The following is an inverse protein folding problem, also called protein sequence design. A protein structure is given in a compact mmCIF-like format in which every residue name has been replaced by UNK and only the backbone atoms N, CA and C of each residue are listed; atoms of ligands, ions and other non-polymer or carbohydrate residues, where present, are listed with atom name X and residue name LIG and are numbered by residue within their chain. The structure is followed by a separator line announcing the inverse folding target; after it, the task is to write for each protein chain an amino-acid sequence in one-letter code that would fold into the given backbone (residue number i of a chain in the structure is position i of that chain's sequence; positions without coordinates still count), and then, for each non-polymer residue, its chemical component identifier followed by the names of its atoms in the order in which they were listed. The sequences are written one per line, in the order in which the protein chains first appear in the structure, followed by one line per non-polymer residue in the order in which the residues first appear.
data_IF_029116693647
#
_entry.id   IF_029116693647
#
_cell.length_a   1.000
_cell.length_b   1.000
_cell.length_c   1.000
_cell.angle_alpha   90.00
_cell.angle_beta   90.00
_cell.angle_gamma   90.00
#
_symmetry.space_group_name_H-M   'P 1'
#
loop_
_entity.id
_entity.type
_entity.pdbx_description
1 polymer ?
#
# COMPACT_ATOMS: atom_id res chain seq x y z
N UNK A 1 50.83 38.64 -34.30
CA UNK A 1 51.66 37.31 -34.67
C UNK A 1 51.54 36.80 -33.28
N UNK A 2 52.23 35.03 -33.06
CA UNK A 2 51.86 34.83 -31.85
C UNK A 2 52.22 35.07 -30.38
N UNK A 3 51.75 34.71 -29.24
CA UNK A 3 52.25 33.61 -28.39
C UNK A 3 51.24 33.42 -27.15
N UNK A 4 50.44 32.53 -27.08
CA UNK A 4 50.22 30.94 -26.45
C UNK A 4 50.17 31.13 -24.70
N UNK A 5 49.26 30.73 -24.37
CA UNK A 5 49.11 29.79 -23.18
C UNK A 5 49.91 30.03 -21.61
N UNK A 6 49.98 29.52 -20.58
CA UNK A 6 48.70 28.34 -19.76
C UNK A 6 48.89 28.89 -18.24
N UNK A 7 47.46 28.43 -17.58
CA UNK A 7 47.45 27.81 -16.32
C UNK A 7 47.26 28.89 -15.14
N UNK A 8 46.90 28.70 -14.79
CA UNK A 8 46.57 27.74 -13.31
C UNK A 8 44.83 28.28 -12.56
N UNK A 9 43.42 28.01 -12.20
CA UNK A 9 43.43 26.88 -11.83
C UNK A 9 42.34 27.19 -10.41
N UNK A 10 41.19 25.52 -10.39
CA UNK A 10 40.16 26.34 -8.99
C UNK A 10 39.09 26.31 -9.45
N UNK A 11 38.19 26.48 -10.15
CA UNK A 11 38.07 25.15 -9.14
C UNK A 11 36.65 25.76 -8.30
N UNK A 12 35.20 25.50 -8.73
CA UNK A 12 33.78 24.85 -7.78
C UNK A 12 33.13 24.52 -8.81
N UNK A 13 32.77 23.70 -8.84
CA UNK A 13 31.08 23.07 -9.16
C UNK A 13 29.89 23.94 -8.67
N UNK A 14 29.27 24.06 -9.75
CA UNK A 14 27.74 24.53 -9.38
C UNK A 14 26.75 24.22 -10.05
N UNK A 15 26.63 23.08 -9.80
CA UNK A 15 25.15 22.18 -10.37
C UNK A 15 23.82 23.00 -9.90
N UNK A 16 23.11 24.08 -11.02
CA UNK A 16 22.32 24.39 -10.86
C UNK A 16 21.26 23.26 -10.78
N UNK A 17 20.36 22.69 -9.49
CA UNK A 17 19.28 21.60 -9.53
C UNK A 17 18.25 22.51 -10.30
N UNK A 18 17.95 21.73 -11.35
CA UNK A 18 16.67 21.52 -12.15
C UNK A 18 15.36 21.53 -11.32
N UNK A 19 14.38 22.19 -11.58
CA UNK A 19 13.15 22.09 -10.71
C UNK A 19 12.41 20.98 -10.39
N UNK A 20 12.05 20.48 -9.30
CA UNK A 20 11.37 19.44 -8.60
C UNK A 20 10.47 20.06 -7.86
N UNK A 21 9.93 21.36 -7.78
CA UNK A 21 8.41 21.32 -7.17
C UNK A 21 7.80 20.27 -7.74
N UNK A 22 7.65 18.76 -6.93
CA UNK A 22 6.62 17.92 -6.77
C UNK A 22 5.60 18.50 -6.40
N UNK A 23 4.49 19.16 -6.86
CA UNK A 23 3.66 19.36 -6.22
C UNK A 23 2.55 17.84 -5.33
N UNK A 24 2.94 18.31 -4.30
CA UNK A 24 2.49 16.93 -3.60
C UNK A 24 0.56 17.93 -3.20
N UNK A 25 0.21 17.42 -3.97
CA UNK A 25 -1.79 17.45 -3.93
C UNK A 25 -1.79 16.92 -2.34
N UNK A 26 -1.86 17.76 -1.34
CA UNK A 26 -2.80 17.19 -0.07
C UNK A 26 -4.18 17.09 -0.71
N UNK A 27 -4.74 16.35 -1.39
CA UNK A 27 -6.07 16.05 -1.38
C UNK A 27 -6.84 16.53 -0.23
N UNK A 28 -8.09 16.44 0.43
CA UNK A 28 -8.51 16.13 1.45
C UNK A 28 -8.17 15.17 2.31
N UNK A 29 -7.36 15.56 3.46
CA UNK A 29 -6.86 14.40 4.50
C UNK A 29 -8.12 14.04 4.86
N UNK A 30 -9.09 13.03 4.25
CA UNK A 30 -9.96 12.14 4.73
C UNK A 30 -9.90 11.73 5.99
N UNK A 31 -10.25 11.93 7.12
CA UNK A 31 -9.59 11.60 8.80
C UNK A 31 -9.52 10.28 8.59
N UNK A 32 -8.32 10.08 9.25
CA UNK A 32 -7.74 8.48 9.16
C UNK A 32 -8.30 8.19 10.08
N UNK A 33 -8.94 6.82 9.72
CA UNK A 33 -9.68 6.04 10.96
C UNK A 33 -9.06 5.83 11.81
N UNK A 34 -9.73 5.84 13.33
CA UNK A 34 -8.99 6.23 14.36
C UNK A 34 -9.45 4.86 15.53
N UNK A 35 -8.49 4.58 16.32
CA UNK A 35 -9.21 3.68 17.60
C UNK A 35 -9.31 2.24 16.65
N UNK A 36 -8.28 2.20 15.67
CA UNK A 36 -8.84 0.29 14.90
C UNK A 36 -8.12 -0.45 15.74
N UNK A 37 -8.90 -1.55 15.63
CA UNK A 37 -8.35 -2.93 16.22
C UNK A 37 -8.59 -3.93 15.20
N UNK A 38 -7.13 -4.81 14.75
CA UNK A 38 -7.11 -5.59 13.48
C UNK A 38 -6.75 -6.75 14.46
N UNK A 39 -7.71 -8.05 14.31
CA UNK A 39 -7.66 -9.59 14.80
C UNK A 39 -7.15 -10.47 13.54
N UNK A 40 -5.99 -11.01 13.72
CA UNK A 40 -5.39 -11.45 12.65
C UNK A 40 -5.89 -13.13 12.92
N UNK A 41 -6.64 -13.60 12.74
CA UNK A 41 -7.19 -15.24 12.66
C UNK A 41 -5.90 -15.70 11.58
N UNK A 42 -6.41 -17.57 11.49
CA UNK A 42 -5.48 -18.06 10.70
C UNK A 42 -5.67 -18.35 9.58
N UNK A 43 -6.80 -18.05 9.11
CA UNK A 43 -7.18 -17.77 7.49
C UNK A 43 -7.72 -16.71 7.11
N UNK A 44 -8.26 -15.78 7.98
CA UNK A 44 -9.06 -14.53 7.85
C UNK A 44 -8.53 -13.29 8.63
N UNK A 45 -8.68 -12.30 8.78
CA UNK A 45 -9.14 -11.12 9.87
C UNK A 45 -9.82 -10.29 9.62
N UNK A 46 -10.13 -9.44 10.64
CA UNK A 46 -10.92 -9.00 11.26
C UNK A 46 -10.78 -7.46 11.77
N UNK A 47 -11.45 -6.08 11.61
CA UNK A 47 -11.29 -5.00 11.74
C UNK A 47 -12.18 -4.60 12.61
N UNK A 48 -12.03 -3.18 13.34
CA UNK A 48 -13.52 -2.42 14.30
C UNK A 48 -12.28 -1.46 13.79
N UNK A 49 -12.94 0.11 13.85
CA UNK A 49 -12.15 1.34 14.22
C UNK A 49 -13.25 1.94 14.64
N UNK A 50 -13.24 2.21 15.67
CA UNK A 50 -14.24 2.53 16.57
C UNK A 50 -14.13 4.02 16.49
N UNK A 51 -13.14 5.26 16.13
CA UNK A 51 -13.55 6.27 16.11
C UNK A 51 -12.38 7.08 14.82
N UNK A 52 -12.57 8.57 15.05
CA UNK A 52 -12.44 9.08 13.57
C UNK A 52 -13.49 9.34 12.61
N UNK A 53 -12.68 9.39 11.00
CA UNK A 53 -13.96 9.57 10.36
C UNK A 53 -13.58 8.88 9.13
N UNK A 54 -14.19 8.95 8.16
CA UNK A 54 -14.05 8.29 6.35
C UNK A 54 -14.68 6.86 6.79
N UNK A 55 -13.56 6.36 5.82
CA UNK A 55 -13.97 4.89 5.26
C UNK A 55 -12.30 4.17 5.75
N UNK A 56 -12.27 3.07 5.81
CA UNK A 56 -10.92 1.88 5.50
C UNK A 56 -11.47 1.07 4.63
N UNK A 57 -10.10 0.17 4.13
CA UNK A 57 -9.79 -1.01 3.44
C UNK A 57 -9.50 -1.99 4.05
N UNK A 58 -9.57 -2.78 5.05
CA UNK A 58 -9.08 -4.50 5.43
C UNK A 58 -8.31 -5.02 4.56
N UNK A 59 -7.16 -5.11 4.55
CA UNK A 59 -6.20 -5.72 3.34
C UNK A 59 -5.64 -6.88 4.28
N UNK A 60 -5.43 -8.26 3.78
CA UNK A 60 -4.50 -9.06 4.44
C UNK A 60 -3.40 -9.68 3.53
N UNK A 61 -2.26 -10.06 3.98
CA UNK A 61 -1.35 -10.89 2.89
C UNK A 61 -1.81 -12.33 3.19
N UNK A 62 -1.85 -12.78 2.41
CA UNK A 62 -2.10 -15.02 2.46
C UNK A 62 -0.99 -15.57 2.07
N UNK A 63 -0.82 -16.77 2.40
CA UNK A 63 0.71 -17.27 1.86
C UNK A 63 -0.51 -19.03 1.83
N UNK A 64 0.02 -19.47 1.04
CA UNK A 64 -1.21 -20.67 0.14
C UNK A 64 -1.18 -20.91 -1.22
N UNK A 65 -2.10 -22.00 -1.84
CA UNK A 65 -2.25 -22.25 -3.19
C UNK A 65 -3.12 -21.52 -3.46
N UNK A 66 -3.22 -20.50 -4.66
CA UNK A 66 -4.38 -20.06 -5.75
C UNK A 66 -4.31 -20.29 -6.47
N UNK A 67 -5.00 -20.49 -7.50
CA UNK A 67 -5.46 -20.66 -8.78
C UNK A 67 -5.25 -19.29 -9.65
N UNK A 68 -4.57 -18.53 -10.53
CA UNK A 68 -4.83 -17.25 -10.80
C UNK A 68 -5.64 -17.14 -12.06
N UNK A 69 -6.22 -16.16 -12.74
CA UNK A 69 -7.36 -16.08 -13.54
C UNK A 69 -6.03 -16.19 -14.93
N UNK A 70 -6.36 -17.15 -15.66
CA UNK A 70 -5.50 -17.06 -17.34
C UNK A 70 -4.06 -18.26 -16.84
N UNK A 71 -4.24 -18.83 -15.35
CA UNK A 71 -3.22 -20.04 -15.56
C UNK A 71 -3.77 -21.20 -15.31
N UNK A 72 -3.44 -22.43 -16.12
CA UNK A 72 -3.87 -23.39 -15.80
C UNK A 72 -3.96 -24.37 -14.97
N UNK A 73 -3.36 -23.70 -13.88
CA UNK A 73 -3.11 -24.76 -12.34
C UNK A 73 -3.09 -23.60 -11.15
N UNK A 74 -2.79 -24.53 -9.74
CA UNK A 74 -2.29 -23.57 -8.70
C UNK A 74 -1.23 -23.30 -8.69
N UNK A 75 -0.86 -22.23 -7.93
CA UNK A 75 0.48 -21.59 -7.65
C UNK A 75 0.42 -22.06 -6.30
N UNK A 76 1.62 -22.02 -5.29
CA UNK A 76 2.03 -21.61 -4.10
C UNK A 76 2.52 -20.25 -4.33
N UNK A 77 2.32 -19.22 -3.11
CA UNK A 77 3.05 -17.95 -2.83
C UNK A 77 1.90 -17.30 -2.07
N UNK A 78 2.48 -16.11 -2.53
CA UNK A 78 1.93 -14.84 -1.74
C UNK A 78 0.40 -14.03 -2.69
N UNK A 79 -0.59 -13.99 -2.24
CA UNK A 79 -1.79 -13.02 -2.70
C UNK A 79 -2.45 -12.32 -1.43
N UNK A 80 -3.02 -11.12 -1.86
CA UNK A 80 -3.80 -10.53 -1.31
C UNK A 80 -5.55 -11.30 -0.92
N UNK A 81 -5.89 -10.92 0.56
CA UNK A 81 -7.31 -11.77 0.93
C UNK A 81 -8.51 -10.84 0.58
N UNK A 82 -9.55 -12.35 -0.14
CA UNK A 82 -10.75 -11.49 -0.56
C UNK A 82 -11.64 -11.13 0.41
N UNK A 83 -13.10 -11.04 -0.26
CA UNK A 83 -13.58 -9.77 0.53
C UNK A 83 -13.24 -8.78 0.93
N UNK A 84 -12.31 -7.94 0.73
CA UNK A 84 -12.14 -6.62 1.04
C UNK A 84 -12.71 -5.38 0.69
N UNK A 85 -13.36 -5.25 1.56
CA UNK A 85 -14.23 -3.96 0.88
C UNK A 85 -13.96 -2.51 1.88
N UNK A 86 -14.31 -1.41 1.39
CA UNK A 86 -14.45 -0.42 2.01
C UNK A 86 -15.08 -0.28 2.48
N UNK A 87 -15.27 0.12 3.72
CA UNK A 87 -16.13 0.21 5.30
C UNK A 87 -15.91 1.35 5.93
N UNK A 88 -17.10 1.87 6.13
CA UNK A 88 -17.39 3.25 7.06
C UNK A 88 -16.64 2.66 8.71
N UNK A 89 -16.29 3.89 9.60
CA UNK A 89 -15.92 3.83 11.07
C UNK A 89 -17.57 3.28 11.49
N UNK A 90 -16.92 2.53 12.62
CA UNK A 90 -17.84 2.10 13.42
C UNK A 90 -18.79 0.68 12.84
N UNK A 91 -18.46 0.30 11.83
CA UNK A 91 -18.60 -1.17 11.41
C UNK A 91 -17.53 -2.09 10.92
N UNK A 92 -17.97 -3.31 11.37
CA UNK A 92 -16.69 -4.64 11.04
C UNK A 92 -16.30 -4.62 9.68
N UNK A 93 -14.94 -4.88 9.64
CA UNK A 93 -14.58 -4.95 8.43
C UNK A 93 -14.21 -6.85 8.64
N UNK A 94 -13.89 -7.42 7.43
CA UNK A 94 -13.43 -8.73 6.64
C UNK A 94 -12.68 -8.87 5.67
N UNK A 95 -11.89 -9.63 5.71
CA UNK A 95 -10.99 -10.07 4.56
C UNK A 95 -10.25 -11.72 5.55
N UNK A 96 -10.73 -12.46 3.80
CA UNK A 96 -10.55 -13.81 3.91
C UNK A 96 -9.29 -14.25 3.34
N UNK A 97 -8.18 -15.79 3.35
CA UNK A 97 -7.57 -16.12 2.63
C UNK A 97 -8.21 -17.54 2.03
N UNK A 98 -9.62 -17.28 2.19
CA UNK A 98 -9.72 -18.60 1.55
C UNK A 98 -11.17 -18.06 0.82
N UNK A 99 -11.23 -18.66 -0.62
CA UNK A 99 -12.08 -18.40 -1.85
C UNK A 99 -12.20 -19.68 -2.86
N UNK A 100 -12.78 -19.64 -3.61
CA UNK A 100 -13.18 -20.36 -4.74
C UNK A 100 -11.43 -20.49 -5.46
N UNK A 101 -11.24 -21.52 -5.42
CA UNK A 101 -9.73 -21.87 -5.94
C UNK A 101 -8.42 -21.22 -5.16
N UNK A 102 -8.66 -20.80 -4.18
CA UNK A 102 -7.65 -20.13 -2.90
C UNK A 102 -8.01 -20.79 -1.54
N UNK A 103 -6.27 -21.02 -1.44
CA UNK A 103 -6.63 -21.38 0.27
C UNK A 103 -5.43 -21.55 0.96
N UNK A 104 -5.15 -20.24 1.90
CA UNK A 104 -4.05 -19.93 2.77
C UNK A 104 -4.14 -19.20 3.88
N UNK A 105 -3.21 -19.15 4.67
CA UNK A 105 -2.68 -18.49 6.06
C UNK A 105 -2.84 -16.84 6.03
N UNK A 106 -3.39 -15.94 6.82
CA UNK A 106 -3.18 -14.63 6.79
C UNK A 106 -1.77 -14.71 7.71
N UNK A 107 -0.89 -14.07 6.79
CA UNK A 107 0.54 -13.60 7.28
C UNK A 107 0.50 -12.33 7.79
N UNK A 108 -0.11 -11.11 7.28
CA UNK A 108 -0.13 -9.66 7.73
C UNK A 108 -1.63 -9.34 7.80
N UNK A 109 -2.45 -8.62 8.41
CA UNK A 109 -3.64 -7.58 8.37
C UNK A 109 -2.93 -6.33 8.71
N UNK A 110 -3.73 -5.32 7.59
CA UNK A 110 -3.85 -4.02 8.27
C UNK A 110 -4.54 -3.07 7.43
N UNK A 111 -4.88 -1.57 7.82
CA UNK A 111 -5.84 -1.31 7.32
C UNK A 111 -5.30 -0.22 6.55
N UNK A 112 -5.58 0.63 5.11
CA UNK A 112 -5.38 1.59 4.72
C UNK A 112 -6.83 2.47 4.59
N UNK A 113 -6.63 3.52 4.13
CA UNK A 113 -7.41 4.56 4.44
C UNK A 113 -8.24 4.68 2.80
N UNK A 114 -9.04 4.64 2.54
CA UNK A 114 -10.28 4.49 1.55
C UNK A 114 -9.73 5.62 1.30
N UNK A 115 -9.84 6.02 -0.60
CA UNK A 115 -9.40 6.82 -1.52
C UNK A 115 -10.30 7.07 -1.50
N UNK A 116 -11.10 8.39 -1.95
CA UNK A 116 -12.38 8.74 -2.34
C UNK A 116 -11.94 9.03 -3.39
N UNK A 117 -13.00 8.05 -4.52
CA UNK A 117 -13.21 8.17 -5.92
C UNK A 117 -12.98 9.52 -6.53
#
# INVERSE_FOLDING_TARGET
MHTTRRRVGAGTVLLFLAGGLVWAGAGPAGADPAGCYVDRGVTDAAALCHSGEGASVLEAECLGFFQPSGRSGPVFGYYSGFESQQTPVGKPMRVTCVADGAVGIATLAFLVPATTP
#
